data_IF_691638682729
#
_entry.id   IF_691638682729
#
_cell.length_a   1.000
_cell.length_b   1.000
_cell.length_c   1.000
_cell.angle_alpha   90.00
_cell.angle_beta   90.00
_cell.angle_gamma   90.00
#
_symmetry.space_group_name_H-M   'P 1'
#
loop_
_entity.id
_entity.type
_entity.pdbx_description
1 polymer ?
#
# COMPACT_ATOMS: atom_id res chain seq x y z
N UNK A 1 -40.23 10.77 -15.34
CA UNK A 1 -39.32 10.98 -14.74
C UNK A 1 -38.37 12.46 -15.67
N UNK A 2 -38.07 13.62 -14.76
CA UNK A 2 -38.18 14.71 -15.36
C UNK A 2 -36.21 14.27 -15.91
N UNK A 3 -35.83 15.57 -16.73
CA UNK A 3 -34.31 15.51 -17.15
C UNK A 3 -33.42 15.95 -16.21
N UNK A 4 -32.18 15.49 -16.12
CA UNK A 4 -31.15 15.92 -14.91
C UNK A 4 -32.02 15.23 -13.23
N UNK A 5 -32.90 14.12 -13.27
CA UNK A 5 -33.44 13.23 -12.22
C UNK A 5 -32.16 12.25 -12.13
N UNK A 6 -31.39 12.06 -11.12
CA UNK A 6 -30.28 10.91 -11.20
C UNK A 6 -28.94 11.28 -11.43
N UNK A 7 -28.60 13.03 -12.00
CA UNK A 7 -27.52 13.44 -12.48
C UNK A 7 -27.13 12.71 -13.91
N UNK A 8 -28.75 12.52 -14.44
CA UNK A 8 -28.64 11.85 -16.01
C UNK A 8 -28.32 13.10 -16.78
N UNK A 9 -27.89 12.76 -17.62
CA UNK A 9 -27.54 14.64 -19.05
C UNK A 9 -27.42 15.70 -18.56
N UNK A 10 -26.71 16.04 -17.50
CA UNK A 10 -26.11 16.97 -17.08
C UNK A 10 -24.53 17.55 -16.56
N UNK A 11 -23.65 18.01 -17.40
CA UNK A 11 -22.28 18.23 -17.14
C UNK A 11 -22.61 19.04 -15.97
N UNK A 12 -23.09 19.71 -15.25
CA UNK A 12 -22.70 20.40 -14.33
C UNK A 12 -23.28 19.67 -12.86
N UNK A 13 -22.61 19.05 -11.91
CA UNK A 13 -22.61 18.19 -10.73
C UNK A 13 -23.38 19.07 -9.85
N UNK A 14 -24.20 19.06 -9.42
CA UNK A 14 -24.37 20.19 -7.79
C UNK A 14 -24.02 19.16 -7.13
N UNK A 15 -23.10 19.54 -5.63
CA UNK A 15 -22.37 18.97 -4.77
C UNK A 15 -23.79 19.05 -3.46
N UNK A 16 -24.81 18.48 -2.82
CA UNK A 16 -25.19 18.38 -1.77
C UNK A 16 -25.43 17.65 -0.56
N UNK A 17 -25.87 18.41 0.79
CA UNK A 17 -25.54 17.88 1.78
C UNK A 17 -25.73 16.73 2.30
N UNK A 18 -25.81 15.65 2.82
CA UNK A 18 -25.56 14.23 2.64
C UNK A 18 -26.84 14.49 3.42
N UNK A 19 -27.70 15.10 4.46
CA UNK A 19 -29.08 15.03 4.81
C UNK A 19 -30.09 15.51 4.23
N UNK A 20 -29.77 15.93 2.54
CA UNK A 20 -30.52 16.42 1.30
C UNK A 20 -30.93 14.94 0.41
N UNK A 21 -30.48 14.04 0.81
CA UNK A 21 -30.32 12.88 0.01
C UNK A 21 -31.76 12.05 -0.52
N UNK A 22 -31.85 11.68 -1.02
CA UNK A 22 -33.38 11.23 -1.15
C UNK A 22 -33.20 9.74 -1.93
N UNK A 23 -33.85 8.59 -1.35
CA UNK A 23 -33.71 7.29 -1.30
C UNK A 23 -32.41 7.13 -2.49
N UNK A 24 -32.61 5.83 -3.11
CA UNK A 24 -31.40 5.24 -4.04
C UNK A 24 -30.90 6.00 -5.00
N UNK A 25 -29.91 6.29 -5.13
CA UNK A 25 -29.21 7.27 -6.43
C UNK A 25 -27.74 7.42 -6.28
N UNK A 26 -27.27 8.19 -7.32
CA UNK A 26 -26.17 9.02 -7.55
C UNK A 26 -25.88 10.21 -7.26
N UNK A 27 -24.99 10.56 -6.55
CA UNK A 27 -25.01 11.61 -6.18
C UNK A 27 -23.46 11.79 -5.56
N UNK A 28 -23.16 13.39 -5.43
CA UNK A 28 -22.08 14.50 -5.57
C UNK A 28 -22.45 15.11 -4.10
N UNK A 29 -21.89 14.53 -3.38
CA UNK A 29 -22.26 14.73 -1.84
C UNK A 29 -21.23 15.52 -1.34
N UNK A 30 -21.01 16.80 -0.15
CA UNK A 30 -20.22 17.36 0.93
C UNK A 30 -20.26 16.94 2.14
N UNK A 31 -19.29 16.50 1.91
CA UNK A 31 -19.19 15.48 3.50
C UNK A 31 -17.34 15.55 3.54
N UNK A 32 -17.29 15.74 5.05
CA UNK A 32 -16.22 14.98 5.66
C UNK A 32 -16.09 13.98 6.15
N UNK A 33 -15.82 13.00 5.14
CA UNK A 33 -15.59 10.94 5.47
C UNK A 33 -14.53 11.27 6.60
N UNK A 34 -14.88 11.51 7.90
CA UNK A 34 -13.37 10.74 8.85
C UNK A 34 -12.42 11.15 8.40
N UNK A 35 -12.02 12.13 7.25
CA UNK A 35 -10.72 12.51 6.92
C UNK A 35 -10.39 12.42 5.78
N UNK A 36 -11.47 12.17 4.87
CA UNK A 36 -11.55 11.85 3.29
C UNK A 36 -12.50 13.70 3.22
N UNK A 37 -11.64 14.11 1.93
CA UNK A 37 -11.68 15.46 1.31
C UNK A 37 -13.46 15.81 1.21
N UNK A 38 -13.95 17.02 1.16
CA UNK A 38 -14.80 17.66 0.83
C UNK A 38 -15.86 17.44 -0.03
N UNK A 39 -15.58 16.51 -0.99
CA UNK A 39 -16.52 15.88 -2.27
C UNK A 39 -16.30 14.50 -2.63
N UNK A 40 -17.36 13.85 -2.33
CA UNK A 40 -16.92 12.41 -2.35
C UNK A 40 -18.27 11.86 -3.90
N UNK A 41 -18.42 11.06 -4.46
CA UNK A 41 -19.55 10.57 -5.13
C UNK A 41 -19.87 9.44 -4.83
N UNK A 42 -21.17 9.47 -4.51
CA UNK A 42 -21.74 8.43 -3.58
C UNK A 42 -22.63 7.87 -4.27
N UNK A 43 -22.74 6.53 -4.37
CA UNK A 43 -23.93 5.58 -4.82
C UNK A 43 -24.72 5.68 -3.36
N UNK A 44 -25.67 5.73 -3.19
CA UNK A 44 -26.83 5.40 -1.81
C UNK A 44 -27.60 4.25 -2.53
N UNK A 45 -27.45 3.13 -1.57
CA UNK A 45 -28.70 2.54 -1.36
C UNK A 45 -29.53 1.85 -0.11
N UNK A 46 -30.67 2.72 0.13
CA UNK A 46 -31.58 2.85 1.23
C UNK A 46 -32.30 1.33 1.22
N UNK A 47 -32.21 0.91 2.66
CA UNK A 47 -32.32 -0.15 3.43
C UNK A 47 -33.92 -0.25 3.93
N UNK A 48 -33.87 0.82 4.29
CA UNK A 48 -35.17 1.75 5.48
C UNK A 48 -35.04 3.34 5.42
N UNK A 49 -35.51 3.67 6.41
CA UNK A 49 -35.78 5.10 6.69
C UNK A 49 -34.71 5.71 7.56
N UNK A 50 -33.85 5.09 8.15
CA UNK A 50 -32.80 5.23 9.36
C UNK A 50 -31.90 4.35 8.91
N UNK A 51 -31.62 4.01 7.80
CA UNK A 51 -30.35 2.68 7.65
C UNK A 51 -30.22 2.27 5.79
N UNK A 52 -28.83 3.20 5.48
CA UNK A 52 -28.36 2.89 3.99
C UNK A 52 -27.13 2.64 3.72
N UNK A 53 -26.84 1.58 2.90
CA UNK A 53 -25.71 1.29 2.41
C UNK A 53 -25.26 2.09 1.59
N UNK A 54 -23.68 2.71 1.60
CA UNK A 54 -23.22 3.62 0.62
C UNK A 54 -21.95 3.29 -0.48
N UNK A 55 -21.76 3.20 -1.48
CA UNK A 55 -20.09 2.92 -1.88
C UNK A 55 -20.08 4.97 -1.95
N UNK A 56 -18.65 4.92 -1.45
CA UNK A 56 -17.97 6.42 -1.52
C UNK A 56 -16.91 6.52 -2.56
N UNK A 57 -16.92 7.15 -3.37
CA UNK A 57 -16.11 7.22 -4.09
C UNK A 57 -15.30 8.86 -4.14
N UNK A 58 -14.61 8.65 -3.89
CA UNK A 58 -13.80 9.85 -3.05
C UNK A 58 -13.20 10.90 -4.41
N UNK A 59 -12.94 11.92 -4.19
CA UNK A 59 -12.77 12.67 -5.55
C UNK A 59 -11.54 13.04 -5.04
N UNK A 60 -10.76 12.09 -5.46
CA UNK A 60 -8.85 12.05 -5.05
C UNK A 60 -8.55 11.99 -6.75
N UNK A 61 -7.80 13.29 -7.22
CA UNK A 61 -7.65 12.99 -8.65
C UNK A 61 -5.86 12.52 -8.61
N UNK A 62 -5.34 12.68 -7.70
CA UNK A 62 -3.81 12.14 -7.15
C UNK A 62 -3.26 11.08 -6.20
N UNK A 63 -4.61 10.55 -6.14
CA UNK A 63 -4.15 9.60 -5.09
C UNK A 63 -4.45 8.17 -6.69
N UNK A 64 -4.03 6.92 -6.16
CA UNK A 64 -4.98 5.55 -6.79
C UNK A 64 -6.22 5.11 -6.27
N UNK A 65 -7.13 5.06 -7.41
CA UNK A 65 -8.55 5.03 -7.43
C UNK A 65 -8.93 4.06 -5.80
N UNK A 66 -9.72 5.16 -4.96
CA UNK A 66 -9.91 4.35 -3.56
C UNK A 66 -11.52 4.04 -3.44
N UNK A 67 -11.86 3.00 -3.07
CA UNK A 67 -13.30 2.89 -3.13
C UNK A 67 -13.59 2.40 -1.58
N UNK A 68 -14.67 3.00 -0.76
CA UNK A 68 -15.18 2.69 0.17
C UNK A 68 -16.38 2.39 0.63
N UNK A 69 -16.76 1.57 1.66
CA UNK A 69 -18.11 1.36 2.17
C UNK A 69 -18.39 2.02 3.12
N UNK A 70 -19.79 2.56 3.30
CA UNK A 70 -20.09 3.16 4.45
C UNK A 70 -21.43 2.75 4.80
N UNK A 71 -22.07 2.27 6.04
CA UNK A 71 -23.39 2.22 6.86
C UNK A 71 -24.16 3.21 7.55
N UNK A 72 -24.93 3.74 7.05
CA UNK A 72 -26.24 4.64 7.71
C UNK A 72 -26.81 3.80 8.42
N UNK A 73 -26.87 3.75 9.74
CA UNK A 73 -27.65 3.20 10.30
C UNK A 73 -28.66 3.42 12.08
N UNK A 74 -29.14 3.43 12.48
CA UNK A 74 -30.02 3.94 13.74
C UNK A 74 -28.87 3.26 14.86
N UNK A 75 -28.08 2.03 14.62
CA UNK A 75 -27.46 1.29 15.53
C UNK A 75 -26.28 2.32 15.28
N UNK A 76 -25.97 3.42 16.59
CA UNK A 76 -24.40 4.31 16.74
C UNK A 76 -23.54 3.33 16.80
N UNK A 77 -23.22 1.71 17.37
CA UNK A 77 -22.13 1.12 16.72
C UNK A 77 -22.18 1.28 15.52
N UNK A 78 -22.79 1.18 14.48
CA UNK A 78 -22.47 0.87 12.92
C UNK A 78 -22.57 2.54 12.22
N UNK A 79 -23.15 3.02 12.77
CA UNK A 79 -23.75 4.62 12.15
C UNK A 79 -22.79 5.29 11.91
N UNK A 80 -22.51 5.65 10.44
CA UNK A 80 -21.20 6.69 9.99
C UNK A 80 -19.82 6.03 9.71
N UNK A 81 -19.62 4.56 10.20
CA UNK A 81 -18.68 3.82 9.67
C UNK A 81 -18.39 3.60 8.17
N UNK A 82 -16.97 3.61 7.96
CA UNK A 82 -16.45 3.62 6.92
C UNK A 82 -15.30 2.42 6.76
N UNK A 83 -15.31 1.85 5.83
CA UNK A 83 -14.36 0.63 5.51
C UNK A 83 -14.02 0.97 4.27
N UNK A 84 -12.63 1.00 4.14
CA UNK A 84 -11.69 0.60 2.54
C UNK A 84 -11.75 -0.91 2.27
N UNK A 85 -12.14 -0.54 0.58
CA UNK A 85 -12.25 -1.53 0.05
C UNK A 85 -11.04 -1.57 -0.38
N UNK A 86 -10.62 -3.22 0.17
CA UNK A 86 -8.72 -3.76 -0.76
C UNK A 86 -8.78 -4.58 -1.79
N UNK A 87 -8.15 -3.93 -2.86
CA UNK A 87 -8.19 -3.99 -4.59
C UNK A 87 -6.72 -4.63 -4.16
N UNK A 88 -6.28 -5.25 -5.67
CA UNK A 88 -5.03 -5.82 -6.24
C UNK A 88 -3.66 -4.22 -5.98
N UNK A 89 -4.33 -3.21 -6.11
CA UNK A 89 -3.23 -1.48 -6.29
C UNK A 89 -3.14 -1.42 -4.87
N UNK A 90 -3.99 -1.77 -3.89
CA UNK A 90 -3.31 -1.37 -2.20
C UNK A 90 -3.39 -2.09 -1.70
N UNK A 91 -3.45 -3.59 -1.93
CA UNK A 91 -2.50 -4.85 -1.04
C UNK A 91 -1.59 -6.11 -1.93
N UNK A 92 -0.54 -6.03 -1.27
CA UNK A 92 0.29 -7.41 -1.43
C UNK A 92 -0.26 -8.77 -1.46
N UNK A 93 -0.38 -9.20 -2.52
CA UNK A 93 -0.28 -10.18 -2.03
C UNK A 93 0.75 -11.63 -2.06
N UNK A 94 1.01 -12.22 -0.41
CA UNK A 94 2.06 -12.88 -0.01
C UNK A 94 1.81 -14.64 -1.34
N UNK A 95 3.50 -15.01 -1.17
CA UNK A 95 3.17 -16.49 -2.36
C UNK A 95 2.11 -17.62 -1.19
N UNK A 96 1.96 -17.34 -0.32
CA UNK A 96 0.97 -18.15 0.50
C UNK A 96 -0.33 -17.87 0.20
N UNK A 97 -0.90 -17.02 -0.52
CA UNK A 97 -1.93 -16.19 -0.60
C UNK A 97 -3.12 -15.70 0.38
N UNK A 98 -1.81 -14.70 1.36
CA UNK A 98 -2.27 -13.75 1.93
C UNK A 98 -2.45 -12.62 1.89
N UNK A 99 -3.34 -11.80 2.14
CA UNK A 99 -3.37 -10.41 1.30
C UNK A 99 -3.18 -9.69 2.82
N UNK A 100 -2.11 -8.96 2.36
CA UNK A 100 -1.64 -7.36 3.46
C UNK A 100 -1.53 -6.13 3.02
N UNK A 101 -1.85 -4.97 3.78
CA UNK A 101 -2.20 -3.69 3.10
C UNK A 101 -0.60 -3.26 2.30
N UNK A 102 -0.39 -2.29 1.44
CA UNK A 102 0.39 -1.96 0.84
C UNK A 102 1.20 -1.21 2.04
N UNK A 103 2.70 -1.84 1.45
CA UNK A 103 3.97 -1.14 2.20
C UNK A 103 4.77 -0.62 0.83
N UNK A 104 5.91 -0.32 1.00
CA UNK A 104 7.06 0.12 -0.22
C UNK A 104 7.77 -1.20 -0.05
N UNK A 105 7.76 -1.79 -1.27
CA UNK A 105 8.63 -3.40 -0.89
C UNK A 105 9.50 -3.23 -2.39
N UNK A 106 10.67 -3.67 -1.94
CA UNK A 106 11.67 -4.31 -3.20
C UNK A 106 11.84 -5.69 -2.95
N UNK A 107 11.98 -6.17 -4.13
CA UNK A 107 12.44 -7.41 -4.32
C UNK A 107 13.34 -7.92 -4.84
N UNK A 108 14.40 -8.28 -4.19
CA UNK A 108 16.06 -8.46 -4.72
C UNK A 108 16.08 -10.07 -5.28
N UNK A 109 16.49 -10.16 -6.79
CA UNK A 109 17.21 -11.06 -7.05
C UNK A 109 18.65 -11.35 -6.79
N UNK A 110 19.02 -12.78 -7.43
CA UNK A 110 20.57 -13.47 -7.70
C UNK A 110 21.54 -12.20 -7.89
N UNK A 111 21.10 -12.00 -9.04
CA UNK A 111 22.31 -11.34 -9.98
C UNK A 111 21.99 -9.27 -9.81
N UNK A 112 20.79 -9.10 -8.75
CA UNK A 112 21.17 -7.59 -8.01
C UNK A 112 20.06 -6.58 -8.98
N UNK A 113 19.13 -7.70 -9.77
CA UNK A 113 18.34 -6.87 -10.11
C UNK A 113 17.42 -6.76 -8.91
N UNK A 114 16.02 -5.99 -8.98
CA UNK A 114 15.01 -5.65 -8.34
C UNK A 114 13.68 -5.59 -8.95
N UNK A 115 12.74 -5.40 -8.43
CA UNK A 115 11.48 -4.85 -8.86
C UNK A 115 11.02 -4.01 -7.48
N UNK A 116 10.84 -3.03 -7.93
CA UNK A 116 10.04 -1.62 -6.95
C UNK A 116 8.22 -1.71 -7.21
N UNK A 117 7.55 -1.52 -5.68
CA UNK A 117 6.21 -1.08 -6.11
C UNK A 117 6.04 0.29 -6.20
N UNK A 118 5.19 0.94 -6.22
CA UNK A 118 4.72 2.21 -6.83
C UNK A 118 5.14 3.51 -5.48
N UNK A 119 4.97 2.76 -4.39
CA UNK A 119 5.48 3.20 -3.22
C UNK A 119 7.12 3.41 -2.56
N UNK A 120 7.86 2.30 -3.31
CA UNK A 120 8.98 2.06 -3.30
C UNK A 120 9.17 2.59 -4.72
N UNK A 121 9.08 3.42 -5.25
CA UNK A 121 9.69 4.04 -6.76
C UNK A 121 10.84 5.22 -6.19
N UNK A 122 11.98 5.00 -6.71
CA UNK A 122 13.23 5.33 -6.98
C UNK A 122 14.45 4.72 -5.85
N UNK A 123 13.89 3.42 -5.30
CA UNK A 123 15.34 2.59 -4.68
C UNK A 123 15.67 2.13 -5.27
N UNK A 124 16.99 1.70 -5.21
CA UNK A 124 17.63 0.91 -6.49
C UNK A 124 18.68 0.42 -5.52
N UNK A 125 18.68 -1.10 -5.98
CA UNK A 125 19.71 -2.53 -5.47
C UNK A 125 20.83 -2.45 -6.06
N UNK A 126 22.15 -2.53 -5.53
CA UNK A 126 23.40 -2.62 -6.28
C UNK A 126 23.63 -3.86 -5.34
N UNK A 127 24.20 -5.04 -5.87
CA UNK A 127 25.24 -6.19 -5.76
C UNK A 127 26.61 -6.23 -5.54
N UNK A 128 27.00 -5.76 -4.17
CA UNK A 128 28.25 -5.52 -4.03
C UNK A 128 29.24 -6.47 -3.85
N UNK A 129 28.99 -7.44 -3.96
CA UNK A 129 29.66 -8.95 -4.01
C UNK A 129 28.61 -10.49 -3.54
N UNK A 130 29.19 -11.79 -3.47
CA UNK A 130 28.35 -12.80 -3.55
C UNK A 130 27.48 -12.61 -2.13
N UNK A 131 26.50 -12.73 -2.38
CA UNK A 131 25.31 -12.73 -1.28
C UNK A 131 25.49 -11.52 -0.40
N UNK A 132 25.82 -10.15 -1.36
CA UNK A 132 25.83 -9.02 -0.48
C UNK A 132 25.15 -8.10 -1.54
N UNK A 133 24.14 -7.55 -1.32
CA UNK A 133 23.25 -7.08 -1.60
C UNK A 133 22.91 -5.25 -0.87
N UNK A 134 23.18 -4.15 -1.73
CA UNK A 134 23.06 -2.79 -1.09
C UNK A 134 21.84 -2.14 -1.69
N UNK A 135 20.52 -1.91 -0.80
CA UNK A 135 19.32 -0.93 -0.71
C UNK A 135 19.64 0.58 -1.12
N UNK A 136 19.18 1.24 -1.30
CA UNK A 136 19.84 2.73 -1.13
C UNK A 136 18.41 3.15 -1.84
N UNK A 137 17.72 4.82 -1.50
CA UNK A 137 16.67 5.55 -1.77
C UNK A 137 15.70 4.92 -0.67
N UNK A 138 15.80 4.31 0.21
CA UNK A 138 15.08 4.25 1.74
C UNK A 138 15.50 4.89 2.86
N UNK A 139 14.92 5.31 3.82
CA UNK A 139 14.88 5.25 5.10
C UNK A 139 15.29 4.13 6.00
N UNK A 140 15.63 3.32 5.74
CA UNK A 140 16.24 1.98 6.01
C UNK A 140 14.55 0.86 6.30
N UNK A 141 14.75 -0.03 7.40
CA UNK A 141 13.30 -1.00 7.40
C UNK A 141 11.84 -0.22 7.97
N UNK A 142 10.68 -0.25 7.04
CA UNK A 142 9.46 -0.38 7.79
C UNK A 142 9.49 -1.13 9.04
N UNK A 143 8.89 0.30 10.11
CA UNK A 143 8.96 -0.30 11.26
C UNK A 143 7.12 -0.53 11.78
N UNK A 144 6.56 -0.99 11.00
CA UNK A 144 5.37 -1.27 11.18
C UNK A 144 4.69 -2.90 12.20
N UNK A 145 4.79 -3.42 13.13
CA UNK A 145 4.31 -3.64 13.88
C UNK A 145 3.12 -5.51 13.33
N UNK A 146 3.26 -5.34 12.59
CA UNK A 146 2.33 -6.00 11.27
C UNK A 146 3.53 -6.92 10.68
N UNK A 147 4.40 -6.86 10.55
CA UNK A 147 5.83 -7.04 9.58
C UNK A 147 6.60 -7.52 10.17
N UNK A 148 6.92 -7.78 11.74
CA UNK A 148 8.21 -8.24 12.18
C UNK A 148 8.45 -7.37 13.38
N UNK A 149 8.44 -6.04 13.17
CA UNK A 149 8.41 -5.05 14.36
C UNK A 149 9.66 -4.31 13.39
N UNK A 150 10.45 -4.21 14.97
CA UNK A 150 11.51 -3.47 14.84
C UNK A 150 13.07 -3.98 14.23
N UNK A 151 12.52 -5.55 14.06
CA UNK A 151 13.78 -6.26 13.52
C UNK A 151 13.39 -6.91 12.03
N UNK A 152 12.41 -6.24 11.26
CA UNK A 152 12.29 -6.19 10.22
C UNK A 152 11.24 -6.62 9.17
N UNK A 153 10.40 -6.46 8.15
CA UNK A 153 9.96 -7.08 7.37
C UNK A 153 10.10 -7.51 6.00
N UNK A 154 11.11 -8.56 6.31
CA UNK A 154 11.56 -9.70 5.36
C UNK A 154 11.02 -10.32 5.01
N UNK A 155 10.52 -11.33 3.04
CA UNK A 155 10.62 -12.48 3.48
C UNK A 155 11.68 -13.18 2.34
N UNK A 156 11.94 -14.51 3.13
CA UNK A 156 13.10 -15.06 2.47
C UNK A 156 12.90 -16.15 1.67
N UNK A 157 13.57 -17.14 0.66
CA UNK A 157 13.29 -18.02 -0.09
C UNK A 157 12.95 -19.16 0.70
N UNK A 158 12.16 -19.89 0.41
CA UNK A 158 11.41 -21.40 0.74
C UNK A 158 11.50 -22.08 -0.14
N UNK A 159 11.83 -23.54 0.66
CA UNK A 159 11.79 -24.57 -0.61
C UNK A 159 10.05 -25.05 -0.06
N UNK A 160 9.92 -26.24 -1.17
CA UNK A 160 8.41 -26.72 -0.96
C UNK A 160 8.44 -27.27 0.50
N UNK A 161 8.75 -27.53 1.53
CA UNK A 161 8.72 -27.65 2.77
C UNK A 161 8.59 -26.37 3.83
N UNK A 162 8.59 -25.62 3.56
CA UNK A 162 8.56 -24.02 4.03
C UNK A 162 9.63 -23.99 4.84
N UNK A 163 10.84 -24.79 4.11
CA UNK A 163 12.21 -24.86 4.96
C UNK A 163 13.13 -23.50 4.40
N UNK A 164 13.39 -22.20 5.17
CA UNK A 164 14.33 -21.24 4.56
C UNK A 164 15.37 -21.58 3.68
N UNK A 165 15.92 -21.52 2.86
CA UNK A 165 17.50 -21.87 1.83
C UNK A 165 18.38 -20.60 2.09
N UNK A 166 18.00 -19.90 2.65
CA UNK A 166 19.02 -18.96 3.29
C UNK A 166 19.01 -18.35 4.56
N UNK A 167 20.12 -18.06 5.29
CA UNK A 167 20.35 -17.21 6.27
C UNK A 167 20.07 -16.02 5.74
N UNK A 168 19.66 -14.52 6.35
CA UNK A 168 19.72 -13.31 6.30
C UNK A 168 19.84 -12.35 7.41
N UNK A 169 21.32 -11.71 7.06
CA UNK A 169 21.76 -10.68 7.72
C UNK A 169 21.26 -9.22 7.63
N UNK A 170 21.36 -8.42 8.15
CA UNK A 170 21.02 -6.85 7.61
C UNK A 170 21.37 -5.58 8.35
N UNK A 171 22.32 -4.79 7.78
CA UNK A 171 22.54 -3.55 8.31
C UNK A 171 21.95 -2.24 7.69
N UNK A 172 21.26 -1.31 8.75
CA UNK A 172 21.11 -0.19 8.29
C UNK A 172 21.92 0.80 8.32
N UNK A 173 22.48 1.37 7.61
CA UNK A 173 23.53 2.53 7.66
C UNK A 173 22.96 4.09 8.10
N UNK A 174 24.04 4.90 8.74
CA UNK A 174 23.76 6.09 8.85
C UNK A 174 22.68 6.88 7.78
N UNK A 175 22.81 6.74 6.46
CA UNK A 175 22.28 7.14 5.39
C UNK A 175 20.84 6.42 5.35
N UNK A 176 20.31 5.71 5.52
CA UNK A 176 19.30 4.74 5.70
C UNK A 176 19.13 4.06 4.60
N UNK A 177 20.50 3.77 3.84
CA UNK A 177 20.60 2.60 3.49
C UNK A 177 20.38 1.23 3.95
N UNK A 178 20.19 -0.07 3.67
CA UNK A 178 19.76 -1.43 4.11
C UNK A 178 20.75 -2.06 3.13
N UNK A 179 21.91 -2.78 3.75
CA UNK A 179 23.06 -3.52 3.23
C UNK A 179 22.04 -4.68 3.69
N UNK A 180 22.10 -5.99 2.89
CA UNK A 180 21.57 -7.29 2.95
C UNK A 180 22.45 -8.01 2.82
N UNK A 181 22.59 -8.80 3.55
CA UNK A 181 23.93 -10.02 3.65
C UNK A 181 23.00 -11.55 3.29
N UNK A 182 23.40 -11.85 2.68
CA UNK A 182 22.69 -14.07 2.66
C UNK A 182 23.70 -15.16 2.79
N UNK A 183 23.21 -15.96 3.27
CA UNK A 183 24.01 -17.25 4.10
C UNK A 183 23.47 -18.40 3.51
N UNK A 184 24.35 -19.43 3.51
CA UNK A 184 23.91 -20.66 3.24
C UNK A 184 23.66 -21.39 4.27
N UNK A 185 22.20 -21.90 4.30
CA UNK A 185 21.45 -22.37 5.22
C UNK A 185 20.94 -23.96 5.09
N UNK A 186 21.76 -25.11 5.77
CA UNK A 186 21.39 -26.39 5.47
C UNK A 186 20.45 -26.57 6.97
N UNK A 187 19.83 -28.20 6.78
CA UNK A 187 18.58 -28.29 7.65
C UNK A 187 19.02 -30.14 7.98
N UNK A 188 19.86 -30.31 8.98
CA UNK A 188 20.68 -31.60 8.86
C UNK A 188 19.77 -32.46 9.57
N UNK A 189 18.64 -31.89 10.01
CA UNK A 189 17.99 -32.96 11.26
C UNK A 189 16.44 -33.05 9.69
N UNK A 190 16.80 -32.42 8.05
CA UNK A 190 15.76 -32.88 6.88
C UNK A 190 16.56 -34.37 6.80
N UNK A 191 15.58 -34.83 5.37
CA UNK A 191 15.54 -35.92 5.05
C UNK A 191 17.05 -35.46 3.85
N UNK A 192 17.45 -36.31 3.80
CA UNK A 192 18.34 -35.77 2.35
C UNK A 192 18.11 -35.05 1.12
N UNK A 193 16.98 -35.85 0.79
CA UNK A 193 16.57 -34.54 -0.43
C UNK A 193 15.88 -33.41 0.07
N UNK A 194 15.68 -33.02 1.32
CA UNK A 194 15.13 -31.51 2.00
C UNK A 194 16.13 -30.83 2.94
N UNK A 195 17.80 -31.26 2.66
CA UNK A 195 18.33 -31.15 3.61
C UNK A 195 19.61 -29.25 3.04
N UNK A 196 19.07 -28.99 2.29
CA UNK A 196 19.48 -28.02 0.80
C UNK A 196 20.84 -27.92 1.13
N UNK A 197 21.77 -29.32 0.96
CA UNK A 197 23.42 -28.97 1.33
C UNK A 197 23.68 -28.73 -0.43
N UNK A 198 24.31 -28.48 -0.93
CA UNK A 198 25.08 -27.87 -1.80
C UNK A 198 26.49 -27.86 -1.72
N UNK A 199 26.70 -28.87 -3.34
CA UNK A 199 28.31 -28.68 -2.97
C UNK A 199 29.38 -27.37 -2.99
N UNK A 200 30.20 -27.05 -2.25
CA UNK A 200 31.16 -26.24 -2.35
C UNK A 200 30.29 -25.22 -1.49
N UNK A 201 29.68 -24.95 -0.48
CA UNK A 201 28.72 -24.48 0.13
C UNK A 201 28.58 -25.37 1.28
N UNK A 202 29.35 -24.64 2.99
CA UNK A 202 29.31 -25.23 3.95
C UNK A 202 27.57 -24.08 4.77
N UNK A 203 27.03 -24.56 5.73
CA UNK A 203 26.40 -23.72 6.82
C UNK A 203 26.72 -22.33 7.24
N UNK A 204 26.19 -21.52 6.88
CA UNK A 204 26.73 -20.05 6.79
C UNK A 204 27.87 -19.36 5.66
N UNK A 205 27.96 -19.61 5.15
CA UNK A 205 28.65 -19.94 4.33
C UNK A 205 28.30 -18.48 3.28
N UNK A 206 28.41 -17.29 2.59
CA UNK A 206 28.22 -16.48 2.17
C UNK A 206 27.31 -16.34 1.02
N UNK A 207 26.22 -16.71 0.02
CA UNK A 207 25.96 -17.19 -1.14
C UNK A 207 24.76 -15.93 -1.79
N UNK A 208 24.38 -15.97 -3.25
CA UNK A 208 23.37 -15.23 -3.41
C UNK A 208 22.37 -15.82 -2.69
N UNK A 209 21.46 -15.30 -3.53
CA UNK A 209 19.78 -15.58 -3.11
C UNK A 209 19.44 -16.51 -4.31
N UNK A 210 18.78 -17.85 -4.41
CA UNK A 210 18.48 -18.58 -5.25
C UNK A 210 17.92 -17.87 -6.54
N UNK A 211 18.34 -18.29 -7.24
CA UNK A 211 17.99 -17.86 -8.85
C UNK A 211 16.53 -18.11 -9.40
N UNK A 212 16.09 -18.95 -8.86
CA UNK A 212 14.66 -19.05 -8.96
C UNK A 212 13.45 -18.22 -7.80
N UNK A 213 14.46 -17.69 -6.99
CA UNK A 213 13.10 -16.58 -6.77
C UNK A 213 14.19 -15.35 -5.68
N UNK A 214 13.55 -14.50 -4.81
CA UNK A 214 13.84 -13.17 -4.54
C UNK A 214 13.81 -13.23 -3.13
N UNK A 215 14.42 -12.42 -2.60
CA UNK A 215 14.36 -11.75 -1.16
C UNK A 215 12.89 -10.62 -0.94
N UNK A 216 11.60 -10.39 -0.47
CA UNK A 216 11.49 -9.46 -0.22
C UNK A 216 11.42 -8.58 0.86
N UNK A 217 12.23 -7.17 0.39
CA UNK A 217 12.17 -6.44 1.58
C UNK A 217 11.38 -4.73 1.64
N UNK A 218 10.33 -4.76 2.89
CA UNK A 218 9.80 -3.76 3.22
C UNK A 218 10.62 -2.13 3.84
N UNK A 219 11.05 -1.65 2.86
CA UNK A 219 11.59 -0.30 3.41
C UNK A 219 10.44 0.86 3.61
N UNK A 220 11.44 1.57 4.48
CA UNK A 220 10.64 2.91 4.75
C UNK A 220 10.86 3.91 4.12
N UNK A 221 9.90 4.70 3.39
CA UNK A 221 10.58 5.70 1.84
C UNK A 221 10.32 7.18 2.98
N UNK A 222 11.35 8.29 2.59
CA UNK A 222 11.84 9.24 3.03
C UNK A 222 10.67 10.12 2.34
N UNK A 223 10.32 11.47 3.29
CA UNK A 223 9.21 12.25 2.88
C UNK A 223 9.44 13.27 1.25
N UNK A 224 10.56 12.42 1.01
CA UNK A 224 11.02 13.81 -0.61
C UNK A 224 11.24 12.44 -1.71
N UNK A 225 10.73 10.90 -1.10
CA UNK A 225 10.54 10.62 -1.92
C UNK A 225 9.60 10.83 -3.23
N UNK A 226 9.55 10.03 -4.68
CA UNK A 226 8.90 10.71 -5.75
C UNK A 226 7.68 10.07 -5.43
N UNK A 227 6.57 9.20 -4.46
CA UNK A 227 5.72 9.05 -4.15
C UNK A 227 5.07 10.30 -3.22
N UNK A 228 6.07 10.30 -2.38
CA UNK A 228 5.59 11.57 -1.28
C UNK A 228 5.72 12.50 -1.81
N UNK A 229 6.52 13.29 -2.54
CA UNK A 229 6.47 14.28 -3.35
C UNK A 229 5.10 14.32 -4.02
N UNK A 230 4.86 13.61 -5.18
CA UNK A 230 3.79 13.24 -5.89
C UNK A 230 2.40 13.94 -4.64
N UNK A 231 2.74 12.84 -3.69
CA UNK A 231 1.58 13.57 -2.38
C UNK A 231 1.67 14.73 -1.89
N UNK A 232 2.46 15.26 -1.79
CA UNK A 232 2.61 16.43 -1.12
C UNK A 232 2.57 17.70 -2.22
N UNK A 233 3.02 17.66 -3.67
CA UNK A 233 2.42 18.93 -4.46
C UNK A 233 1.44 18.46 -4.18
N UNK A 234 0.32 17.49 -4.66
CA UNK A 234 -1.42 17.27 -4.64
C UNK A 234 -1.34 18.08 -3.96
N UNK A 235 -1.72 18.06 -2.48
CA UNK A 235 -1.82 18.13 -1.04
C UNK A 235 -1.67 19.41 -1.55
N UNK A 236 -0.53 20.74 -1.66
CA UNK A 236 -0.10 21.65 -1.83
C UNK A 236 -1.06 22.37 -3.18
N UNK A 237 -1.51 22.00 -4.15
CA UNK A 237 -2.43 22.49 -5.41
C UNK A 237 -3.35 22.43 -4.52
N UNK A 238 -3.97 21.23 -3.78
CA UNK A 238 -5.28 21.43 -3.68
C UNK A 238 -6.04 22.62 -2.48
N UNK A 239 -4.55 22.91 -1.65
CA UNK A 239 -4.84 23.92 -0.61
C UNK A 239 -4.86 25.31 -1.53
N UNK A 240 -4.25 25.48 -2.47
CA UNK A 240 -3.50 26.80 -3.19
C UNK A 240 -4.99 26.97 -3.93
N UNK A 241 -5.67 25.81 -4.73
CA UNK A 241 -6.98 25.87 -4.89
C UNK A 241 -8.27 26.66 -4.05
N UNK A 242 -8.50 26.09 -2.87
CA UNK A 242 -9.31 26.25 -1.84
C UNK A 242 -8.90 27.99 -1.44
N UNK A 243 -8.14 28.17 -1.48
CA UNK A 243 -7.51 29.52 -1.04
C UNK A 243 -8.46 30.45 -2.07
N UNK A 244 -7.27 29.90 -3.23
CA UNK A 244 -8.60 30.69 -4.50
C UNK A 244 -9.94 31.24 -5.00
N UNK A 245 -10.40 30.18 -4.26
CA UNK A 245 -11.64 30.31 -4.17
C UNK A 245 -13.19 31.01 -3.37
N UNK A 246 -11.87 31.26 -2.26
CA UNK A 246 -12.29 32.25 -0.82
C UNK A 246 -12.11 34.00 -1.24
N UNK A 247 -11.63 34.36 -2.47
CA UNK A 247 -11.73 35.62 -2.66
C UNK A 247 -12.01 36.66 -3.52
N UNK A 248 -13.02 35.72 -3.95
CA UNK A 248 -14.38 36.48 -5.19
C UNK A 248 -15.74 36.13 -4.59
N UNK A 249 -15.85 37.09 -3.67
CA UNK A 249 -17.20 37.57 -3.46
C UNK A 249 -17.10 38.96 -2.49
N UNK A 250 -16.69 40.08 -2.90
CA UNK A 250 -17.90 41.35 -2.69
C UNK A 250 -17.43 42.28 -4.33
N UNK A 251 -18.86 42.67 -4.09
CA UNK A 251 -19.27 43.94 -3.38
C UNK A 251 -20.82 43.54 -2.64
#
# INVERSE_FOLDING_TARGET
MEVGAFGLGTSNLVSISQGDRKGFGAYNAKMLLGGIDNNTAVLGMPFDASTAFQFCFPARLDVPPELYLRLLSSSPTYDGKICKVYTDSNTTRAADGTLKSASPIVKVYADGSSETNYESEGVTVTRQGEGVYLITGCLGLNADAAWGGIDGGFDIPKDRNRQPLIWLDYKVNPDGSVLVKTYHRTHPGAPEFARNEREGFNEGDPIDIPADQYVSIRVEMPVDSIWNQRQLEAATAMAEAQSDEGHDVQP
#
